data_IF_004634706486
#
_entry.id   IF_004634706486
#
_cell.length_a   1.000
_cell.length_b   1.000
_cell.length_c   1.000
_cell.angle_alpha   90.00
_cell.angle_beta   90.00
_cell.angle_gamma   90.00
#
_symmetry.space_group_name_H-M   'P 1'
#
loop_
_entity.id
_entity.type
_entity.pdbx_description
1 polymer ?
#
# COMPACT_ATOMS: atom_id res chain seq x y z
N UNK A 1 8.54 3.11 -22.60
CA UNK A 1 9.03 3.83 -20.91
C UNK A 1 10.14 4.82 -21.17
N UNK A 2 10.59 6.30 -20.85
CA UNK A 2 11.35 7.06 -20.76
C UNK A 2 12.26 6.95 -20.12
N UNK A 3 13.56 7.57 -19.27
CA UNK A 3 14.69 7.25 -18.89
C UNK A 3 13.80 8.11 -17.67
N UNK A 4 12.83 9.40 -17.53
CA UNK A 4 12.30 10.52 -16.92
C UNK A 4 11.15 9.42 -15.84
N UNK A 5 10.46 8.95 -16.96
CA UNK A 5 9.33 8.24 -16.68
C UNK A 5 9.95 7.34 -15.45
N UNK A 6 10.49 6.60 -15.41
CA UNK A 6 11.44 5.44 -14.67
C UNK A 6 11.86 6.52 -13.23
N UNK A 7 12.82 7.77 -13.31
CA UNK A 7 12.84 8.26 -12.52
C UNK A 7 11.59 8.99 -11.22
N UNK A 8 10.24 9.28 -11.95
CA UNK A 8 9.43 9.46 -11.52
C UNK A 8 8.89 8.12 -10.32
N UNK A 9 8.67 6.77 -11.26
CA UNK A 9 8.57 5.56 -10.39
C UNK A 9 9.24 5.85 -9.42
N UNK A 10 10.46 5.63 -9.49
CA UNK A 10 11.88 5.40 -8.27
C UNK A 10 11.31 6.67 -7.54
N UNK A 11 11.33 8.12 -7.60
CA UNK A 11 10.73 8.68 -6.25
C UNK A 11 9.30 8.69 -6.03
N UNK A 12 8.17 8.14 -6.64
CA UNK A 12 7.23 8.21 -5.93
C UNK A 12 7.06 6.66 -4.69
N UNK A 13 7.83 5.77 -5.65
CA UNK A 13 8.02 4.68 -4.66
C UNK A 13 8.47 5.03 -3.25
N UNK A 14 9.55 5.70 -3.43
CA UNK A 14 10.59 6.28 -2.17
C UNK A 14 9.67 7.55 -1.37
N UNK A 15 9.04 7.91 -1.43
CA UNK A 15 8.01 8.72 -1.33
C UNK A 15 6.82 7.70 -0.53
N UNK A 16 6.12 6.87 -1.05
CA UNK A 16 5.52 6.11 -0.11
C UNK A 16 6.28 4.99 0.60
N UNK A 17 7.43 4.79 0.61
CA UNK A 17 8.04 3.77 1.41
C UNK A 17 8.01 2.62 0.80
N UNK A 18 7.93 2.09 -0.46
CA UNK A 18 7.91 1.05 -0.58
C UNK A 18 8.57 0.08 -1.11
N UNK A 19 9.04 -1.20 -0.92
CA UNK A 19 10.10 -1.73 -1.89
C UNK A 19 10.22 -2.10 -3.35
N UNK A 20 11.17 -2.47 -3.78
CA UNK A 20 11.33 -2.33 -5.22
C UNK A 20 9.91 -3.07 -5.82
N UNK A 21 9.54 -3.94 -5.56
CA UNK A 21 8.34 -4.81 -5.79
C UNK A 21 7.30 -4.22 -4.81
N UNK A 22 5.79 -4.03 -5.45
CA UNK A 22 5.08 -3.94 -4.74
C UNK A 22 3.59 -4.04 -6.07
N UNK A 23 2.67 -4.44 -5.16
CA UNK A 23 1.47 -4.44 -5.61
C UNK A 23 0.50 -3.77 -5.61
N UNK A 24 -0.36 -3.71 -6.42
CA UNK A 24 -1.46 -2.14 -6.51
C UNK A 24 -2.08 -2.01 -5.16
N UNK A 25 -2.24 -3.64 -4.43
CA UNK A 25 -2.91 -3.69 -3.21
C UNK A 25 -2.10 -2.59 -2.39
N UNK A 26 -0.84 -3.16 -2.21
CA UNK A 26 0.34 -2.43 -1.00
C UNK A 26 0.35 -0.77 -1.61
N UNK A 27 0.57 -0.58 -2.79
CA UNK A 27 0.80 0.89 -2.97
C UNK A 27 -0.54 1.72 -2.64
N UNK A 28 -1.87 0.94 -2.80
CA UNK A 28 -2.80 1.94 -2.02
C UNK A 28 -3.10 1.40 -0.59
N UNK A 29 -2.25 0.73 -0.11
CA UNK A 29 -2.42 0.31 1.51
C UNK A 29 -1.00 1.55 1.91
N UNK A 30 0.01 1.31 1.54
CA UNK A 30 1.10 2.44 1.89
C UNK A 30 0.17 4.01 1.69
N UNK A 31 0.11 4.55 0.58
CA UNK A 31 -0.77 5.42 0.58
C UNK A 31 -2.03 6.00 1.37
N UNK A 32 -3.06 4.88 1.92
CA UNK A 32 -3.85 5.40 2.67
C UNK A 32 -2.98 5.07 4.24
N UNK A 33 -2.10 4.43 4.70
CA UNK A 33 -1.58 4.99 6.03
C UNK A 33 -1.03 6.36 5.67
N UNK A 34 -0.07 6.49 4.74
CA UNK A 34 0.87 7.79 4.73
C UNK A 34 -0.39 9.37 5.10
N UNK A 35 -1.74 9.19 4.33
CA UNK A 35 -2.72 10.10 4.34
C UNK A 35 -3.31 9.96 5.81
N UNK A 36 -3.66 9.04 6.46
CA UNK A 36 -3.87 9.19 7.50
C UNK A 36 -2.93 9.64 8.53
N UNK A 37 -1.88 9.67 8.15
CA UNK A 37 -0.94 10.69 9.17
C UNK A 37 -0.12 11.78 9.17
N UNK A 38 -0.59 12.06 7.71
CA UNK A 38 -0.10 13.15 7.04
C UNK A 38 -1.52 14.18 6.83
N UNK A 39 -2.69 14.24 7.39
CA UNK A 39 -3.85 14.59 6.93
C UNK A 39 -4.38 15.59 7.79
N UNK A 40 -4.31 17.01 6.94
CA UNK A 40 -4.25 18.38 7.84
C UNK A 40 -5.38 18.19 8.72
N UNK A 41 -6.21 17.68 9.02
CA UNK A 41 -7.33 17.47 10.01
C UNK A 41 -6.91 16.76 11.60
N UNK A 42 -5.89 16.36 11.29
CA UNK A 42 -5.05 15.62 12.73
C UNK A 42 -3.96 16.69 13.37
N UNK A 43 -4.48 16.74 14.96
CA UNK A 43 -3.72 18.08 15.31
C UNK A 43 -2.85 17.72 15.93
N UNK A 44 -1.64 16.75 15.55
CA UNK A 44 -0.09 16.25 15.55
C UNK A 44 0.39 17.33 14.45
N UNK A 45 -0.11 17.74 13.04
CA UNK A 45 1.10 18.43 12.93
C UNK A 45 0.48 19.76 12.72
N UNK A 46 -0.40 20.36 13.60
CA UNK A 46 -0.79 21.70 13.74
C UNK A 46 0.64 22.74 13.64
N UNK A 47 1.60 22.24 13.96
CA UNK A 47 3.10 22.94 13.79
C UNK A 47 3.43 23.66 12.70
N UNK A 48 3.66 22.69 11.61
CA UNK A 48 3.59 22.56 10.08
C UNK A 48 2.38 23.44 9.88
N UNK A 49 2.08 24.63 8.94
CA UNK A 49 0.98 25.35 8.42
C UNK A 49 0.22 24.40 7.50
N UNK A 50 -1.21 24.77 7.76
CA UNK A 50 -2.23 23.95 7.09
C UNK A 50 -1.78 23.78 5.64
N UNK A 51 -0.79 25.38 5.00
CA UNK A 51 -0.80 24.70 3.52
C UNK A 51 0.70 23.93 3.19
N UNK A 52 1.33 23.74 4.38
CA UNK A 52 2.76 22.97 4.24
C UNK A 52 2.15 21.28 4.25
N UNK A 53 1.44 20.99 4.73
CA UNK A 53 0.44 19.73 4.76
C UNK A 53 -0.79 19.42 3.60
N UNK A 54 -1.50 20.56 3.16
CA UNK A 54 -1.65 20.33 1.81
C UNK A 54 -0.63 19.79 0.43
N UNK A 55 0.65 20.59 0.56
CA UNK A 55 1.19 20.05 -0.49
C UNK A 55 1.83 19.26 -0.26
N UNK A 56 2.37 18.37 0.85
CA UNK A 56 2.50 17.06 1.59
C UNK A 56 1.34 15.92 0.65
N UNK A 57 0.09 16.26 1.01
CA UNK A 57 -0.82 15.50 0.79
C UNK A 57 -1.11 15.28 -0.50
N UNK A 58 -0.81 16.39 -1.41
CA UNK A 58 -0.66 16.29 -3.13
C UNK A 58 0.39 15.78 -3.57
N UNK A 59 1.87 15.78 -2.69
CA UNK A 59 2.55 15.26 -3.36
C UNK A 59 2.57 13.52 -2.97
N UNK A 60 1.74 13.05 -2.31
CA UNK A 60 1.41 11.47 -2.06
C UNK A 60 0.58 11.65 -2.68
N UNK A 61 -0.67 11.92 -2.91
CA UNK A 61 -1.48 11.63 -4.01
C UNK A 61 -1.09 11.34 -5.61
N UNK A 62 -0.12 12.15 -5.68
CA UNK A 62 0.47 11.97 -7.10
C UNK A 62 1.56 11.34 -7.33
N UNK A 63 2.31 10.69 -6.57
CA UNK A 63 3.22 9.72 -6.16
C UNK A 63 2.52 8.40 -6.46
N UNK A 64 1.22 8.50 -6.13
CA UNK A 64 0.62 7.13 -6.18
C UNK A 64 -0.52 6.81 -7.46
N UNK A 65 -0.89 8.02 -7.79
CA UNK A 65 -1.50 8.14 -8.83
C UNK A 65 -0.24 7.41 -10.27
N UNK A 66 0.64 7.79 -10.47
CA UNK A 66 2.07 7.63 -11.27
C UNK A 66 2.53 5.96 -11.07
N UNK A 67 2.00 5.49 -9.69
CA UNK A 67 2.72 4.06 -9.36
C UNK A 67 1.28 3.46 -10.08
N UNK A 68 -0.58 3.98 -9.80
CA UNK A 68 -1.27 3.14 -10.28
C UNK A 68 -1.38 3.49 -11.69
N UNK A 69 -1.42 4.57 -12.31
CA UNK A 69 -0.86 4.27 -13.99
C UNK A 69 0.25 3.44 -14.66
N UNK A 70 1.50 3.41 -14.30
CA UNK A 70 2.00 2.29 -14.01
C UNK A 70 1.59 0.92 -14.30
N UNK A 71 1.33 0.79 -12.83
CA UNK A 71 0.70 -0.61 -12.88
C UNK A 71 -0.40 -1.28 -14.12
N UNK A 72 -1.14 0.06 -14.42
CA UNK A 72 -2.28 -0.45 -14.92
C UNK A 72 -1.65 -0.94 -16.66
N UNK A 73 -0.45 -0.87 -16.66
CA UNK A 73 0.22 -1.46 -17.93
C UNK A 73 0.30 -2.97 -17.83
N UNK A 74 0.23 -3.70 -16.26
CA UNK A 74 0.30 -5.18 -16.30
C UNK A 74 -0.77 -5.91 -16.53
N UNK A 75 -0.73 -6.64 -17.48
CA UNK A 75 -1.84 -7.81 -16.64
C UNK A 75 -1.85 -8.45 -15.95
N UNK A 76 -2.80 -8.95 -14.75
CA UNK A 76 -3.29 -9.66 -13.43
C UNK A 76 -3.65 -10.58 -14.04
N UNK A 77 -3.22 -11.71 -13.59
CA UNK A 77 -3.92 -12.51 -13.81
C UNK A 77 -4.74 -12.95 -13.28
N UNK A 78 -6.80 -13.49 -13.38
CA UNK A 78 -7.70 -13.44 -12.53
C UNK A 78 -7.78 -15.20 -12.70
N UNK A 79 -6.75 -15.81 -13.02
CA UNK A 79 -6.42 -17.43 -12.97
C UNK A 79 -5.69 -18.00 -11.50
N UNK A 80 -5.88 -18.56 -10.45
CA UNK A 80 -4.75 -18.77 -9.56
C UNK A 80 -3.80 -19.50 -10.18
N UNK A 81 -2.50 -18.85 -9.79
CA UNK A 81 -1.26 -19.68 -9.84
C UNK A 81 -1.53 -21.09 -9.20
N UNK A 82 -0.08 -21.85 -10.06
CA UNK A 82 -0.06 -23.87 -9.82
C UNK A 82 -0.04 -23.78 -8.40
N UNK A 83 0.82 -22.81 -7.79
CA UNK A 83 1.02 -22.80 -6.09
C UNK A 83 0.32 -22.19 -5.42
N UNK A 84 -1.00 -21.62 -5.83
CA UNK A 84 -1.41 -20.77 -4.92
C UNK A 84 -2.63 -21.33 -4.05
N UNK A 85 -2.78 -20.97 -2.35
CA UNK A 85 -3.91 -21.48 -2.08
C UNK A 85 -5.13 -21.26 -2.55
N UNK A 86 -5.97 -22.29 -2.91
CA UNK A 86 -7.53 -21.73 -3.56
C UNK A 86 -8.12 -21.09 -1.82
N UNK A 87 -7.94 -21.69 -1.35
CA UNK A 87 -9.31 -21.58 0.26
C UNK A 87 -8.75 -19.97 0.82
N UNK A 88 -9.78 -19.54 1.08
CA UNK A 88 -9.47 -18.35 1.92
C UNK A 88 -9.15 -18.66 3.34
N UNK A 89 -9.93 -20.58 4.13
CA UNK A 89 -9.41 -20.75 5.00
C UNK A 89 -7.92 -20.58 5.49
N UNK A 90 -7.14 -21.73 4.49
CA UNK A 90 -5.91 -21.37 4.10
C UNK A 90 -5.26 -20.39 4.42
N UNK A 91 -5.37 -19.24 3.75
CA UNK A 91 -4.60 -17.92 3.90
C UNK A 91 -5.00 -17.07 5.20
N UNK A 92 -5.95 -17.40 6.07
CA UNK A 92 -6.81 -17.14 7.37
C UNK A 92 -5.77 -18.10 8.19
N UNK A 93 -5.71 -19.19 8.16
CA UNK A 93 -5.06 -20.21 9.37
C UNK A 93 -2.98 -20.07 9.31
N UNK A 94 -2.79 -19.62 8.13
CA UNK A 94 -1.20 -19.81 7.88
C UNK A 94 -1.02 -17.79 8.49
N UNK A 95 -2.09 -16.73 8.53
CA UNK A 95 -1.99 -15.75 8.52
C UNK A 95 -2.21 -15.51 10.44
N UNK A 96 -3.25 -15.87 10.71
CA UNK A 96 -4.03 -15.73 12.07
C UNK A 96 -3.84 -17.07 12.80
N UNK A 97 -4.16 -17.94 12.32
CA UNK A 97 -4.22 -19.51 12.93
C UNK A 97 -3.33 -19.56 14.36
N UNK A 98 -2.18 -19.15 14.86
CA UNK A 98 -1.49 -18.54 15.65
C UNK A 98 -1.95 -17.49 16.67
N UNK A 99 -2.91 -16.44 16.36
CA UNK A 99 -3.28 -15.74 17.06
C UNK A 99 -3.86 -16.29 18.25
N UNK A 100 -3.56 -15.96 19.30
CA UNK A 100 -4.87 -16.53 20.78
C UNK A 100 -6.23 -16.03 20.79
N UNK A 101 -6.07 -15.00 19.74
CA UNK A 101 -7.24 -14.52 19.58
C UNK A 101 -8.47 -14.82 18.82
N UNK A 102 -8.02 -15.51 18.05
CA UNK A 102 -8.36 -16.33 16.48
C UNK A 102 -7.98 -17.86 16.79
N UNK A 103 -7.28 -18.45 16.91
CA UNK A 103 -7.29 -19.87 17.15
C UNK A 103 -8.65 -20.64 17.75
N UNK A 104 -9.32 -21.53 17.24
CA UNK A 104 -10.43 -22.21 18.02
C UNK A 104 -9.74 -22.86 19.40
N UNK A 105 -10.03 -22.10 20.35
CA UNK A 105 -9.92 -22.94 21.26
C UNK A 105 -10.03 -24.21 21.27
N UNK A 106 -8.66 -25.00 21.70
CA UNK A 106 -8.68 -26.42 22.01
C UNK A 106 -8.59 -26.91 23.72
N UNK A 107 -10.00 -26.14 23.61
CA UNK A 107 -10.45 -26.50 25.14
C UNK A 107 -10.29 -28.20 25.07
N UNK A 108 -9.69 -28.76 25.79
CA UNK A 108 -9.37 -30.44 26.68
C UNK A 108 -11.05 -31.08 26.27
#
# INVERSE_FOLDING_TARGET
MTNDEWKKIVEAKTLLGLPDQASLAEIKKAYRRLSKEHHPDLARHKEAGPEVQRLEMHRLTEACQILLEYGKKYKIPLVPGEDQPLDGEDWWMERFGDDPLWSPGRGK
#
